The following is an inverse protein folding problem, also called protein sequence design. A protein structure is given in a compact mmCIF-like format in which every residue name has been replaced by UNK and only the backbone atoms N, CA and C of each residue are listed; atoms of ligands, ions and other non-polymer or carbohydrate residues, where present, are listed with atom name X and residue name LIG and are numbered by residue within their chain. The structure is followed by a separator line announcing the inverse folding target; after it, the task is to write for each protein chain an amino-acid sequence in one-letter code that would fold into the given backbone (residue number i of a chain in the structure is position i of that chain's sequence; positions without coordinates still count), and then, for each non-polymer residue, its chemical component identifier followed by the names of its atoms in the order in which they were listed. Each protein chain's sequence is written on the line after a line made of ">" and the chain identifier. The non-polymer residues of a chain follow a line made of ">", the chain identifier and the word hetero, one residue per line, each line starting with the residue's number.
data_IF_629889025308
#
_entry.id   IF_629889025308
#
_cell.length_a   1.000
_cell.length_b   1.000
_cell.length_c   1.000
_cell.angle_alpha   90.00
_cell.angle_beta   90.00
_cell.angle_gamma   90.00
#
_symmetry.space_group_name_H-M   'P 1'
#
loop_
_entity.id
_entity.type
_entity.pdbx_description
1 polymer ?
#
# COMPACT_ATOMS: atom_id res chain seq x y z
N UNK A 1 -3.55 -7.60 10.20
CA UNK A 1 -2.65 -7.23 8.74
C UNK A 1 -1.82 -6.49 9.05
N UNK A 2 -0.40 -6.54 8.77
CA UNK A 2 0.45 -5.59 8.94
C UNK A 2 0.34 -4.24 7.65
N UNK A 3 0.01 -3.06 8.16
CA UNK A 3 -0.13 -2.00 7.41
C UNK A 3 1.32 -1.27 6.88
N UNK A 4 2.45 -1.67 8.29
CA UNK A 4 3.69 -0.65 7.51
C UNK A 4 3.94 -1.39 6.56
N UNK A 5 4.02 -2.11 6.28
CA UNK A 5 4.29 -2.72 4.53
C UNK A 5 3.96 -1.71 3.67
N UNK A 6 2.36 -1.03 3.73
CA UNK A 6 2.25 -0.14 2.40
C UNK A 6 3.87 0.53 2.62
N UNK A 7 4.58 1.24 3.58
CA UNK A 7 5.38 2.29 3.62
C UNK A 7 6.72 1.88 2.84
N UNK A 8 6.69 0.00 2.24
CA UNK A 8 7.66 -0.10 1.62
C UNK A 8 7.16 -0.51 0.49
N UNK A 9 5.87 0.23 -0.31
CA UNK A 9 5.41 0.14 -1.35
C UNK A 9 5.94 1.17 -2.03
N UNK A 10 6.58 1.27 -3.12
CA UNK A 10 7.06 2.26 -4.34
C UNK A 10 6.17 2.67 -5.51
N UNK A 11 5.27 4.24 -5.37
CA UNK A 11 4.79 4.27 -6.47
C UNK A 11 5.40 4.77 -7.56
N UNK A 12 5.10 4.27 -8.72
CA UNK A 12 6.39 4.79 -10.20
C UNK A 12 5.20 5.13 -11.23
N UNK A 13 5.58 5.90 -12.04
CA UNK A 13 5.37 6.26 -13.45
C UNK A 13 5.98 5.28 -14.23
N UNK A 14 4.74 4.70 -15.29
CA UNK A 14 5.49 3.85 -16.91
C UNK A 14 4.62 4.23 -17.65
N UNK A 15 5.14 3.50 -18.90
CA UNK A 15 4.50 3.43 -20.13
C UNK A 15 4.42 2.16 -20.50
N UNK A 16 2.88 1.78 -20.71
CA UNK A 16 2.31 0.97 -21.29
C UNK A 16 3.39 0.56 -22.46
N UNK A 17 3.52 -0.80 -22.65
CA UNK A 17 4.38 -1.38 -23.96
C UNK A 17 3.46 -1.59 -25.24
N UNK A 18 1.99 -1.73 -24.68
CA UNK A 18 0.86 -2.12 -25.85
C UNK A 18 0.64 -0.76 -26.55
N UNK A 19 0.53 -0.05 -25.99
CA UNK A 19 -0.38 1.49 -26.75
C UNK A 19 0.44 2.42 -26.04
N UNK A 20 1.92 2.58 -25.41
CA UNK A 20 2.40 3.72 -24.98
C UNK A 20 2.17 4.81 -24.17
N UNK A 21 0.77 4.28 -23.61
CA UNK A 21 -0.24 5.06 -22.84
C UNK A 21 0.72 5.49 -21.42
N UNK A 22 1.06 6.40 -21.02
CA UNK A 22 1.02 7.13 -19.38
C UNK A 22 0.82 6.42 -18.22
N UNK A 23 0.93 5.79 -17.80
CA UNK A 23 0.19 5.78 -15.80
C UNK A 23 1.37 5.76 -14.64
N UNK A 24 0.37 5.76 -13.75
CA UNK A 24 0.62 5.78 -12.32
C UNK A 24 0.27 3.80 -11.83
N UNK A 25 1.05 3.65 -11.13
CA UNK A 25 1.23 2.22 -10.38
C UNK A 25 1.77 2.13 -9.50
N UNK A 26 1.88 0.59 -9.29
CA UNK A 26 2.92 -0.69 -8.56
C UNK A 26 3.82 -1.31 -9.33
N UNK A 27 4.80 -1.76 -9.22
CA UNK A 27 5.70 -3.11 -10.09
C UNK A 27 5.35 -4.12 -8.93
N UNK A 28 4.27 -5.01 -9.78
CA UNK A 28 4.07 -6.33 -9.01
C UNK A 28 4.90 -6.78 -7.71
N UNK A 29 6.18 -7.11 -8.74
CA UNK A 29 7.42 -7.80 -8.22
C UNK A 29 7.85 -7.48 -6.69
N UNK A 30 8.13 -5.75 -7.09
CA UNK A 30 8.19 -4.79 -5.52
C UNK A 30 7.02 -5.34 -4.61
N UNK A 31 5.97 -5.05 -5.03
CA UNK A 31 4.65 -5.15 -3.93
C UNK A 31 4.82 -6.87 -3.61
N UNK A 32 5.19 -7.81 -4.37
CA UNK A 32 5.57 -9.19 -3.95
C UNK A 32 6.40 -9.25 -2.85
N UNK A 33 7.76 -8.38 -3.18
CA UNK A 33 9.02 -8.86 -2.13
C UNK A 33 8.43 -7.77 -0.98
N UNK A 34 7.84 -6.69 -0.65
CA UNK A 34 6.93 -5.65 0.42
C UNK A 34 6.27 -6.66 1.30
N UNK A 35 4.92 -7.22 0.52
CA UNK A 35 4.19 -8.31 0.86
C UNK A 35 3.56 -9.37 -0.19
N UNK A 36 3.66 -10.42 0.50
CA UNK A 36 3.22 -11.70 -1.29
C UNK A 36 1.72 -11.21 -1.31
N UNK A 37 0.72 -11.16 -0.31
CA UNK A 37 -0.34 -10.95 -0.27
C UNK A 37 -0.84 -9.45 -1.19
N UNK A 38 -0.34 -8.75 -1.20
CA UNK A 38 -0.15 -7.69 -2.16
C UNK A 38 -0.22 -7.83 -4.16
N UNK A 39 0.91 -8.96 -3.95
CA UNK A 39 0.50 -9.70 -5.67
C UNK A 39 -0.41 -10.69 -6.20
N UNK A 40 -0.52 -10.99 -7.34
CA UNK A 40 -0.85 -12.50 -7.55
C UNK A 40 -0.19 -13.15 -8.39
N UNK A 41 0.03 -14.12 -7.78
CA UNK A 41 0.80 -15.45 -8.65
C UNK A 41 0.22 -15.91 -9.71
N UNK A 42 0.78 -16.57 -10.74
CA UNK A 42 -0.19 -17.56 -11.84
C UNK A 42 0.41 -19.13 -11.23
N UNK A 43 0.04 -19.75 -11.56
CA UNK A 43 0.47 -21.26 -11.60
C UNK A 43 1.68 -21.67 -11.86
N UNK A 44 2.53 -21.04 -12.41
CA UNK A 44 4.15 -21.40 -12.06
C UNK A 44 5.26 -20.75 -10.83
N UNK A 45 4.46 -20.21 -10.22
CA UNK A 45 4.63 -19.06 -9.00
C UNK A 45 5.19 -17.70 -9.37
N UNK A 46 5.50 -17.35 -11.20
CA UNK A 46 5.67 -16.33 -11.15
C UNK A 46 4.82 -15.12 -10.81
N UNK A 47 4.85 -13.74 -10.61
CA UNK A 47 4.45 -12.31 -10.25
C UNK A 47 3.57 -12.06 -11.30
N UNK A 48 2.29 -11.94 -11.32
CA UNK A 48 1.49 -11.74 -12.58
C UNK A 48 1.05 -9.93 -12.24
N UNK A 49 0.54 -10.16 -11.37
CA UNK A 49 -0.70 -8.71 -11.33
C UNK A 49 -0.02 -8.23 -9.84
N UNK A 50 -0.32 -6.88 -9.99
CA UNK A 50 -0.53 -6.10 -8.57
C UNK A 50 -1.99 -6.76 -7.71
N UNK A 51 -2.32 -7.29 -6.74
CA UNK A 51 -3.75 -7.26 -5.88
C UNK A 51 -4.22 -5.68 -5.45
N UNK A 52 -4.61 -5.39 -6.50
CA UNK A 52 -5.43 -4.00 -5.74
C UNK A 52 -5.99 -3.60 -5.03
N UNK A 53 -7.38 -5.15 -4.77
CA UNK A 53 -8.08 -5.30 -3.91
C UNK A 53 -7.26 -5.26 -2.34
N UNK A 54 -6.27 -5.73 -2.54
CA UNK A 54 -5.62 -6.10 -1.24
C UNK A 54 -5.00 -4.92 -0.28
N UNK A 55 -4.52 -4.10 -1.70
CA UNK A 55 -3.30 -2.69 -1.24
C UNK A 55 -4.81 -1.82 -0.82
N UNK A 56 -6.11 -1.58 -1.43
CA UNK A 56 -7.29 -0.82 -0.78
C UNK A 56 -7.52 -1.09 0.61
N UNK A 57 -7.60 -2.43 0.58
CA UNK A 57 -8.28 -2.93 2.17
C UNK A 57 -7.04 -2.49 3.21
N UNK A 58 -5.92 -2.70 2.52
CA UNK A 58 -5.14 -2.65 3.54
C UNK A 58 -4.71 -1.05 4.18
N UNK A 59 -4.43 0.29 3.22
CA UNK A 59 -5.23 1.13 2.85
C UNK A 59 -6.10 1.54 3.74
N UNK A 60 -7.21 1.00 3.55
CA UNK A 60 -8.50 1.37 4.49
C UNK A 60 -7.78 1.49 5.87
N UNK A 61 -7.15 -0.19 6.36
CA UNK A 61 -6.69 -0.15 7.66
C UNK A 61 -6.28 1.01 8.37
N UNK A 62 -4.79 1.09 7.35
CA UNK A 62 -3.99 2.24 7.78
C UNK A 62 -4.48 3.42 7.96
N UNK A 63 -5.52 3.89 7.68
CA UNK A 63 -6.53 5.46 7.59
C UNK A 63 -7.04 5.25 8.42
N UNK A 64 -7.61 3.75 9.54
CA UNK A 64 -8.29 3.88 10.74
C UNK A 64 -7.65 3.78 11.52
N UNK A 65 -6.33 3.59 11.78
CA UNK A 65 -4.68 3.34 12.75
C UNK A 65 -4.56 5.01 12.72
N UNK A 66 -4.16 5.45 11.71
CA UNK A 66 -3.39 6.47 11.68
C UNK A 66 -4.55 7.77 12.27
N UNK A 67 -6.16 7.35 12.09
CA UNK A 67 -7.42 8.25 12.77
C UNK A 67 -7.00 7.85 14.26
N UNK A 68 -7.04 7.13 14.33
CA UNK A 68 -7.04 6.92 16.17
C UNK A 68 -5.67 7.58 16.85
N UNK A 69 -4.40 7.50 15.99
CA UNK A 69 -2.96 8.11 16.13
C UNK A 69 -3.45 9.62 16.60
N UNK A 70 -4.12 10.21 15.44
CA UNK A 70 -3.93 11.22 15.91
C UNK A 70 -5.18 11.79 16.72
N UNK A 71 -6.15 11.02 17.15
CA UNK A 71 -7.10 11.33 18.37
C UNK A 71 -5.91 11.41 19.67
N UNK A 72 -5.43 9.90 19.53
CA UNK A 72 -4.15 10.07 20.72
C UNK A 72 -3.52 11.54 21.02
N UNK A 73 -2.55 11.56 19.91
CA UNK A 73 -2.22 12.94 19.52
C UNK A 73 -2.45 14.22 20.34
N UNK A 74 -4.08 14.47 20.06
CA UNK A 74 -4.44 16.12 19.73
C UNK A 74 -5.28 15.67 21.64
N UNK A 75 -5.37 14.66 21.73
CA UNK A 75 -5.39 14.54 23.78
C UNK A 75 -4.22 14.67 24.41
N UNK A 76 -3.25 13.99 24.03
CA UNK A 76 -1.64 14.49 24.94
C UNK A 76 -1.44 15.75 24.76
N UNK A 77 -1.53 16.82 23.48
CA UNK A 77 -1.34 18.01 23.21
C UNK A 77 -2.20 18.83 24.08
N UNK A 78 -3.57 18.62 24.28
CA UNK A 78 -4.33 18.66 25.36
C UNK A 78 -4.43 19.28 26.28
N UNK A 79 -3.62 17.73 27.33
CA UNK A 79 -2.93 17.44 28.41
C UNK A 79 -2.05 18.20 28.53
N UNK A 80 -1.05 18.85 27.69
CA UNK A 80 -0.09 19.50 27.75
C UNK A 80 -0.42 21.12 27.64
N UNK A 81 -1.33 21.52 27.40
CA UNK A 81 -1.96 22.64 27.26
C UNK A 81 -1.81 23.32 28.64
N UNK A 82 -3.00 22.37 28.85
CA UNK A 82 -3.24 22.68 30.32
C UNK A 82 -2.48 22.99 31.98
#
# INVERSE_FOLDING_TARGET
>A
MDTSKLYNLRPVKFTWKIDGRKDIGLIAEEAYEAAPELAVTGPDNKVMNVNWNGVTVLMLKALKEQKEEIEELKAEIKKLKN
#
